data_IF_502750653685
#
_entry.id   IF_502750653685
#
_cell.length_a   1.000
_cell.length_b   1.000
_cell.length_c   1.000
_cell.angle_alpha   90.00
_cell.angle_beta   90.00
_cell.angle_gamma   90.00
#
_symmetry.space_group_name_H-M   'P 1'
#
loop_
_entity.id
_entity.type
_entity.pdbx_description
1 polymer ?
#
# COMPACT_ATOMS: atom_id res chain seq x y z
N UNK A 1 -21.32 14.70 1.07
CA UNK A 1 -21.01 12.83 0.91
C UNK A 1 -21.60 12.18 -0.18
N UNK A 2 -20.34 11.89 -0.57
CA UNK A 2 -20.95 11.15 -2.31
C UNK A 2 -20.59 10.04 -2.06
N UNK A 3 -21.31 8.79 -2.28
CA UNK A 3 -21.49 7.13 -2.01
C UNK A 3 -21.97 6.86 -4.18
N UNK A 4 -20.67 7.29 -4.56
CA UNK A 4 -20.45 7.12 -6.47
C UNK A 4 -21.36 6.02 -6.65
N UNK A 5 -20.42 4.70 -5.72
CA UNK A 5 -20.49 2.94 -6.50
C UNK A 5 -20.94 2.75 -5.40
N UNK A 6 -21.26 3.30 -4.11
CA UNK A 6 -21.53 2.31 -3.09
C UNK A 6 -22.37 1.35 -3.07
N UNK A 7 -22.26 0.02 -2.90
CA UNK A 7 -22.82 -1.29 -2.92
C UNK A 7 -22.68 -2.21 -4.28
N UNK A 8 -22.15 -1.53 -4.87
CA UNK A 8 -22.27 -1.84 -6.61
C UNK A 8 -21.67 -3.13 -6.92
N UNK A 9 -22.62 -4.33 -6.78
CA UNK A 9 -21.50 -5.41 -6.22
C UNK A 9 -21.60 -5.94 -7.82
N UNK A 10 -21.83 -5.77 -8.50
CA UNK A 10 -21.39 -6.39 -10.30
C UNK A 10 -20.30 -5.56 -10.57
N UNK A 11 -19.92 -4.67 -10.14
CA UNK A 11 -18.73 -3.75 -10.99
C UNK A 11 -17.58 -4.50 -10.34
N UNK A 12 -17.05 -4.80 -11.90
CA UNK A 12 -15.83 -5.66 -11.94
C UNK A 12 -14.53 -4.56 -11.68
N UNK A 13 -14.60 -3.83 -12.68
CA UNK A 13 -13.38 -2.95 -13.68
C UNK A 13 -14.26 -1.29 -13.34
N UNK A 14 -13.59 0.10 -13.23
CA UNK A 14 -13.76 1.56 -13.52
C UNK A 14 -12.65 1.58 -14.32
N UNK A 15 -12.75 3.04 -15.03
CA UNK A 15 -11.75 3.51 -15.57
C UNK A 15 -12.09 4.93 -14.53
N UNK A 16 -11.25 5.81 -13.82
CA UNK A 16 -11.38 6.38 -13.41
C UNK A 16 -10.16 7.53 -14.18
N UNK A 17 -11.15 8.49 -14.76
CA UNK A 17 -10.90 9.94 -15.14
C UNK A 17 -9.56 10.17 -15.03
N UNK A 18 -8.15 10.83 -15.32
CA UNK A 18 -7.32 11.73 -14.93
C UNK A 18 -7.37 13.39 -14.13
N UNK A 19 -8.46 13.10 -14.18
CA UNK A 19 -9.27 14.75 -13.97
C UNK A 19 -9.59 14.22 -12.45
N UNK A 20 -10.02 13.22 -11.98
CA UNK A 20 -9.63 13.05 -10.54
C UNK A 20 -9.19 12.93 -9.39
N UNK A 21 -9.18 14.20 -8.75
CA UNK A 21 -8.02 13.97 -7.32
C UNK A 21 -8.37 13.60 -6.33
N UNK A 22 -9.41 13.09 -6.04
CA UNK A 22 -10.41 12.95 -4.69
C UNK A 22 -10.88 11.13 -4.69
N UNK A 23 -10.99 10.19 -4.23
CA UNK A 23 -11.44 9.48 -3.84
C UNK A 23 -12.28 9.38 -2.46
N UNK A 24 -13.96 9.93 -2.51
CA UNK A 24 -14.63 10.40 -1.80
C UNK A 24 -14.92 9.17 -0.57
N UNK A 25 -15.04 9.78 0.83
CA UNK A 25 -15.48 8.22 1.75
C UNK A 25 -16.95 7.50 0.96
N UNK A 26 -16.27 6.34 1.19
CA UNK A 26 -17.37 5.02 0.91
C UNK A 26 -17.75 5.30 -0.76
N UNK A 27 -16.63 5.63 -1.41
CA UNK A 27 -17.04 5.94 -3.31
C UNK A 27 -17.04 4.61 -3.57
N UNK A 28 -16.38 3.37 -3.01
CA UNK A 28 -16.35 2.05 -3.93
C UNK A 28 -16.75 1.33 -2.41
N UNK A 29 -16.98 1.34 -1.19
CA UNK A 29 -17.26 0.71 -0.49
C UNK A 29 -18.31 -0.38 -0.80
N UNK A 30 -18.10 -1.78 -0.56
CA UNK A 30 -19.12 -2.96 -0.56
C UNK A 30 -18.72 -3.38 -2.32
N UNK A 31 -18.24 -2.81 -3.18
CA UNK A 31 -18.18 -3.00 -4.69
C UNK A 31 -17.53 -4.50 -4.68
N UNK A 32 -18.04 -5.34 -3.60
CA UNK A 32 -17.30 -6.91 -3.90
C UNK A 32 -16.55 -7.51 -4.94
N UNK A 33 -17.31 -7.38 -6.45
CA UNK A 33 -16.64 -7.80 -7.09
C UNK A 33 -15.65 -6.97 -7.97
N UNK A 34 -15.53 -5.82 -7.75
CA UNK A 34 -14.29 -5.13 -7.71
C UNK A 34 -13.07 -5.50 -7.78
N UNK A 35 -12.09 -5.77 -8.91
CA UNK A 35 -10.66 -6.15 -9.14
C UNK A 35 -9.94 -5.70 -9.66
N UNK A 36 -10.51 -5.09 -11.48
CA UNK A 36 -9.57 -4.51 -11.91
C UNK A 36 -9.75 -2.69 -11.78
N UNK A 37 -9.06 -2.31 -10.72
CA UNK A 37 -8.96 -0.67 -10.75
C UNK A 37 -7.32 -0.07 -10.74
N UNK A 38 -7.69 1.25 -11.63
CA UNK A 38 -6.03 1.88 -12.03
C UNK A 38 -6.15 3.45 -11.55
N UNK A 39 -5.84 3.63 -10.34
CA UNK A 39 -5.69 4.63 -10.07
C UNK A 39 -4.93 6.16 -10.41
N UNK A 40 -5.67 6.95 -10.98
CA UNK A 40 -4.88 8.15 -11.93
C UNK A 40 -3.92 8.85 -10.87
N UNK A 41 -3.02 8.95 -11.40
CA UNK A 41 -1.64 10.06 -10.61
C UNK A 41 -2.38 11.25 -9.87
N UNK A 42 -3.24 11.60 -10.69
CA UNK A 42 -3.92 13.06 -10.45
C UNK A 42 -4.53 12.57 -9.12
N UNK A 43 -4.74 11.21 -8.26
CA UNK A 43 -5.24 11.13 -7.48
C UNK A 43 -4.24 11.51 -6.06
N UNK A 44 -4.66 13.21 -4.88
CA UNK A 44 -3.85 12.97 -4.21
C UNK A 44 -4.39 12.88 -2.90
N UNK A 45 -5.85 12.28 -2.83
CA UNK A 45 -6.48 12.00 -1.28
C UNK A 45 -7.34 11.12 -2.10
N UNK A 46 -7.28 9.85 -0.79
CA UNK A 46 -8.56 8.62 -0.66
C UNK A 46 -8.88 8.65 1.07
N UNK A 47 -10.06 8.61 0.73
CA UNK A 47 -10.91 9.47 1.86
C UNK A 47 -11.35 7.85 2.78
N UNK A 48 -12.22 7.82 3.59
CA UNK A 48 -12.58 7.24 4.75
C UNK A 48 -13.65 5.75 3.57
N UNK A 49 -13.04 4.76 4.33
CA UNK A 49 -13.71 3.37 3.38
C UNK A 49 -13.75 3.68 2.36
N UNK A 50 -13.19 4.37 1.80
CA UNK A 50 -13.34 4.86 -0.39
C UNK A 50 -13.29 3.52 -0.53
N UNK A 51 -12.11 2.32 -0.50
CA UNK A 51 -12.70 1.05 -0.99
C UNK A 51 -13.07 0.11 0.07
N UNK A 52 -13.63 0.27 1.22
CA UNK A 52 -13.98 -0.65 1.85
C UNK A 52 -14.85 -1.98 1.69
N UNK A 53 -14.45 -3.20 2.16
CA UNK A 53 -14.96 -4.22 1.96
C UNK A 53 -15.35 -4.78 0.11
N UNK A 54 -14.15 -4.29 -0.43
CA UNK A 54 -13.84 -4.67 -1.91
C UNK A 54 -13.24 -6.02 -2.30
N UNK A 55 -14.36 -6.91 -1.63
CA UNK A 55 -13.72 -8.53 -1.47
C UNK A 55 -13.01 -8.76 -2.55
N UNK A 56 -12.62 -8.88 -3.82
CA UNK A 56 -12.38 -9.21 -5.10
C UNK A 56 -11.17 -8.08 -5.41
N UNK A 57 -11.00 -7.50 -4.43
CA UNK A 57 -9.47 -6.31 -5.00
C UNK A 57 -8.17 -7.40 -4.54
N UNK A 58 -7.43 -7.77 -5.28
CA UNK A 58 -5.72 -8.59 -4.96
C UNK A 58 -5.34 -7.56 -4.79
N UNK A 59 -4.98 -6.26 -5.68
CA UNK A 59 -3.73 -5.73 -5.42
C UNK A 59 -4.64 -3.97 -5.99
N UNK A 60 -3.76 -2.73 -5.21
CA UNK A 60 -3.84 -1.41 -5.58
C UNK A 60 -2.35 -1.26 -5.47
N UNK A 61 -2.42 0.16 -6.76
CA UNK A 61 -1.11 0.77 -7.47
C UNK A 61 -1.59 2.14 -6.73
N UNK A 62 -0.40 2.58 -6.01
CA UNK A 62 -0.73 3.82 -4.87
C UNK A 62 -0.55 5.13 -5.56
N UNK A 63 -1.18 6.38 -6.04
CA UNK A 63 -0.63 7.08 -6.78
C UNK A 63 0.13 8.11 -6.14
N UNK A 64 1.09 7.94 -7.61
CA UNK A 64 2.37 8.77 -6.86
C UNK A 64 2.61 10.13 -6.12
N UNK A 65 1.76 11.10 -6.54
CA UNK A 65 1.63 12.12 -5.79
C UNK A 65 0.23 12.12 -4.43
N UNK A 66 0.08 10.51 -4.23
CA UNK A 66 -0.82 10.48 -2.58
C UNK A 66 -0.15 11.31 -1.56
N UNK A 67 -1.07 12.40 -1.06
CA UNK A 67 -0.83 13.29 -0.52
C UNK A 67 -1.64 12.03 1.23
N UNK A 68 -2.86 12.44 1.23
CA UNK A 68 -3.35 11.90 1.72
C UNK A 68 -4.48 10.41 1.55
N UNK A 69 -4.49 9.59 2.61
CA UNK A 69 -4.58 7.97 2.52
C UNK A 69 -4.99 7.31 4.18
N UNK A 70 -6.29 7.81 4.18
CA UNK A 70 -7.33 6.81 5.50
C UNK A 70 -7.08 5.70 5.57
N UNK A 71 -6.73 5.49 6.91
CA UNK A 71 -6.52 4.48 7.60
C UNK A 71 -7.58 3.22 7.36
N UNK A 72 -8.84 3.31 6.94
CA UNK A 72 -9.57 2.30 6.62
C UNK A 72 -9.97 2.37 5.53
N UNK A 73 -9.49 3.20 4.13
CA UNK A 73 -9.79 3.02 2.82
C UNK A 73 -9.98 2.16 2.29
N UNK A 74 -8.86 0.68 2.68
CA UNK A 74 -9.36 -0.60 2.18
C UNK A 74 -9.59 -1.68 3.57
N UNK A 75 -10.44 -1.34 4.39
CA UNK A 75 -11.01 -1.57 5.41
C UNK A 75 -11.70 -3.00 5.15
N UNK A 76 -11.16 -4.46 5.33
CA UNK A 76 -12.11 -5.26 5.14
C UNK A 76 -11.91 -6.27 3.83
N UNK A 77 -10.60 -5.08 2.70
CA UNK A 77 -9.86 -5.71 1.57
C UNK A 77 -9.55 -7.28 1.45
N UNK A 78 -10.58 -8.16 2.04
CA UNK A 78 -9.60 -9.89 2.59
C UNK A 78 -8.78 -10.42 1.61
N UNK A 79 -8.76 -10.20 0.24
CA UNK A 79 -7.89 -10.55 -0.83
C UNK A 79 -6.79 -9.38 -1.48
N UNK A 80 -6.74 -8.36 -0.33
CA UNK A 80 -5.63 -7.59 -1.22
C UNK A 80 -4.43 -8.03 -0.87
N UNK A 81 -4.08 -8.68 -1.37
CA UNK A 81 -2.50 -9.04 -1.10
C UNK A 81 -1.35 -8.36 -1.57
N UNK A 82 -1.17 -7.43 -2.46
CA UNK A 82 -0.22 -7.00 -3.08
C UNK A 82 -0.57 -5.09 -3.12
N UNK A 83 0.33 -4.53 -2.46
CA UNK A 83 0.37 -2.98 -2.64
C UNK A 83 1.70 -2.82 -3.84
N UNK A 84 1.31 -1.35 -4.03
CA UNK A 84 2.59 -1.32 -5.28
C UNK A 84 2.80 0.48 -5.12
N UNK A 85 3.47 0.80 -4.50
CA UNK A 85 4.12 1.96 -3.97
C UNK A 85 4.55 2.62 -5.62
N UNK A 86 4.85 3.37 -6.27
CA UNK A 86 5.21 4.56 -7.38
C UNK A 86 6.29 5.17 -6.66
N UNK A 87 5.91 5.90 -5.92
CA UNK A 87 7.18 6.55 -4.96
C UNK A 87 6.55 6.41 -3.21
N UNK A 88 7.38 7.16 -2.65
CA UNK A 88 6.94 6.80 -0.94
C UNK A 88 6.29 7.68 -0.63
N UNK A 89 5.34 7.05 0.40
CA UNK A 89 4.25 8.12 0.79
C UNK A 89 4.42 9.00 1.92
N UNK A 90 5.01 10.54 1.53
CA UNK A 90 5.26 11.27 2.63
C UNK A 90 4.38 11.48 3.84
N UNK A 91 2.98 10.78 3.90
CA UNK A 91 2.15 11.02 5.16
C UNK A 91 0.92 9.46 5.03
N UNK A 92 1.97 8.76 4.80
CA UNK A 92 1.22 7.37 5.29
C UNK A 92 1.46 7.15 7.04
N UNK A 93 0.04 6.77 7.63
CA UNK A 93 -0.08 6.57 9.22
C UNK A 93 0.49 5.01 9.08
N UNK A 94 1.68 4.65 9.81
CA UNK A 94 1.65 2.85 10.24
C UNK A 94 0.37 2.51 10.63
N UNK A 95 -0.66 3.00 11.03
CA UNK A 95 -1.65 2.01 11.08
C UNK A 95 -2.43 1.89 10.18
N UNK A 96 -2.67 2.25 9.00
CA UNK A 96 -2.86 2.33 7.50
C UNK A 96 -2.98 0.44 7.23
N UNK A 97 -1.60 0.13 7.73
CA UNK A 97 -1.06 -1.28 7.30
C UNK A 97 -1.51 -2.59 8.49
N UNK A 98 -2.36 -1.65 9.24
CA UNK A 98 -3.30 -2.76 10.76
C UNK A 98 -5.05 -3.34 9.92
N UNK A 99 -4.98 -2.24 9.25
CA UNK A 99 -6.38 -2.22 8.84
C UNK A 99 -6.38 -3.69 6.98
N UNK A 100 -4.70 -3.54 6.42
CA UNK A 100 -4.92 -5.03 5.79
C UNK A 100 -4.25 -5.63 6.05
N UNK A 101 -4.73 -6.90 6.53
CA UNK A 101 -4.86 -8.17 7.78
C UNK A 101 -4.28 -9.13 6.50
N UNK A 102 -4.78 -8.88 5.01
CA UNK A 102 -4.53 -10.03 3.87
C UNK A 102 -2.70 -9.25 3.24
N UNK A 103 -2.57 -8.50 3.55
CA UNK A 103 -1.12 -7.70 3.18
C UNK A 103 -0.06 -9.11 2.77
N UNK A 104 0.35 -9.41 2.10
CA UNK A 104 1.70 -10.62 1.73
C UNK A 104 2.67 -9.86 0.95
N UNK A 105 2.57 -8.98 0.47
CA UNK A 105 3.54 -8.53 -0.48
C UNK A 105 3.45 -6.78 -1.18
N UNK A 106 4.70 -6.24 -1.20
CA UNK A 106 4.77 -4.69 -1.43
C UNK A 106 5.81 -5.03 -2.67
N UNK A 107 5.17 -4.04 -3.61
CA UNK A 107 6.34 -3.50 -4.86
C UNK A 107 6.62 -2.54 -4.56
N UNK A 108 7.70 -2.26 -4.46
CA UNK A 108 8.33 -0.74 -4.57
C UNK A 108 8.40 -0.37 -6.23
N UNK A 109 8.88 0.61 -6.65
CA UNK A 109 8.97 0.83 -8.11
C UNK A 109 10.65 0.97 -8.29
N UNK A 110 11.14 1.46 -9.20
CA UNK A 110 12.69 1.73 -9.47
C UNK A 110 12.83 3.04 -9.25
N UNK A 111 11.65 3.89 -9.03
CA UNK A 111 12.39 5.46 -8.69
C UNK A 111 12.48 5.79 -7.14
N UNK A 112 11.86 5.03 -6.45
CA UNK A 112 12.51 4.49 -5.11
C UNK A 112 14.03 4.89 -4.43
N UNK A 113 14.41 5.87 -3.97
CA UNK A 113 15.73 6.26 -3.45
C UNK A 113 15.85 5.85 -2.31
N UNK A 114 15.26 6.03 -1.58
CA UNK A 114 15.64 6.08 0.69
C UNK A 114 13.84 5.17 0.58
N UNK A 115 13.75 4.03 1.48
CA UNK A 115 12.65 3.85 2.25
C UNK A 115 12.79 4.32 3.74
N UNK A 116 11.59 4.87 4.07
CA UNK A 116 12.10 6.17 5.36
C UNK A 116 11.88 5.26 6.85
N UNK A 117 11.99 5.79 7.44
CA UNK A 117 12.01 5.27 8.91
C UNK A 117 10.55 5.19 9.57
N UNK A 118 10.33 3.69 9.94
CA UNK A 118 9.15 3.02 10.36
C UNK A 118 7.88 2.80 9.27
N UNK A 119 8.67 3.31 7.83
CA UNK A 119 7.81 3.17 6.48
C UNK A 119 6.61 1.74 6.64
N UNK A 120 7.49 1.04 7.09
CA UNK A 120 6.70 -0.50 6.81
C UNK A 120 6.46 -1.05 8.46
N UNK A 121 6.55 -0.31 9.20
CA UNK A 121 6.58 -1.11 11.00
C UNK A 121 5.60 -1.80 10.93
N UNK A 122 5.52 -3.21 11.47
CA UNK A 122 4.76 -3.86 11.88
C UNK A 122 3.89 -4.81 11.10
N UNK A 123 4.41 -4.73 9.60
CA UNK A 123 3.36 -5.52 8.91
C UNK A 123 3.80 -6.95 8.62
N UNK A 124 3.30 -7.30 10.17
CA UNK A 124 3.55 -9.53 10.44
C UNK A 124 3.41 -10.11 9.05
N UNK A 125 2.43 -9.48 8.28
CA UNK A 125 2.03 -10.96 7.06
C UNK A 125 2.64 -11.08 6.12
N UNK A 126 3.69 -9.38 5.37
CA UNK A 126 4.69 -9.96 4.62
C UNK A 126 5.90 -10.53 4.69
N UNK A 127 5.80 -11.03 3.61
CA UNK A 127 6.48 -12.30 3.46
C UNK A 127 7.88 -12.53 2.50
N UNK A 128 8.13 -11.77 1.23
CA UNK A 128 8.98 -11.47 0.35
C UNK A 128 9.51 -9.87 0.02
N UNK A 129 10.15 -9.29 -0.21
CA UNK A 129 10.36 -8.07 -0.33
C UNK A 129 11.82 -8.19 -1.31
N UNK A 130 11.40 -7.22 -2.80
CA UNK A 130 12.37 -6.74 -3.47
C UNK A 130 13.02 -5.30 -3.69
N UNK A 131 13.67 -4.99 -2.72
CA UNK A 131 14.55 -3.77 -2.99
C UNK A 131 14.99 -3.00 -4.24
N UNK A 132 14.63 -2.27 -4.70
CA UNK A 132 14.87 -1.65 -6.13
C UNK A 132 15.92 -0.77 -6.10
N UNK A 133 16.61 -0.76 -7.72
CA UNK A 133 18.08 -0.67 -7.92
C UNK A 133 18.19 0.55 -7.58
N UNK A 134 17.51 1.48 -7.36
CA UNK A 134 17.77 3.36 -7.06
C UNK A 134 17.58 3.63 -5.43
N UNK A 135 17.43 2.51 -4.64
CA UNK A 135 17.03 2.48 -3.40
C UNK A 135 19.27 2.53 -2.92
N UNK A 136 19.22 3.39 -2.14
CA UNK A 136 20.76 3.81 -1.86
C UNK A 136 20.56 3.64 -0.32
N UNK A 137 19.44 4.33 0.56
CA UNK A 137 19.56 3.91 1.97
C UNK A 137 17.87 3.13 2.33
N UNK A 138 17.99 2.43 3.11
CA UNK A 138 17.16 1.81 4.31
C UNK A 138 17.16 2.21 5.68
N UNK A 139 16.15 3.26 5.80
CA UNK A 139 16.26 3.85 7.51
C UNK A 139 15.63 3.07 8.78
N UNK A 140 15.90 3.54 9.50
CA UNK A 140 15.85 2.79 10.68
C UNK A 140 14.31 2.40 11.02
N UNK A 141 14.37 1.30 11.93
CA UNK A 141 12.97 0.52 11.86
C UNK A 141 12.20 0.38 10.76
N UNK A 142 12.45 0.64 9.23
CA UNK A 142 11.57 0.31 8.07
C UNK A 142 10.78 -0.59 7.92
N UNK A 143 11.05 -1.92 8.85
CA UNK A 143 10.83 -2.82 8.30
C UNK A 143 10.35 -3.78 9.68
N UNK A 144 10.79 -2.93 10.85
CA UNK A 144 10.57 -3.68 12.20
C UNK A 144 9.46 -4.46 12.61
N UNK A 145 9.43 -5.31 12.75
CA UNK A 145 8.23 -6.15 13.01
C UNK A 145 7.58 -6.92 12.20
N UNK A 146 8.11 -7.01 10.86
CA UNK A 146 7.85 -7.58 9.46
C UNK A 146 8.08 -9.50 10.37
N UNK A 147 7.44 -9.77 10.94
CA UNK A 147 7.37 -11.20 11.65
C UNK A 147 7.18 -12.09 10.49
N UNK A 148 7.14 -12.35 9.10
CA UNK A 148 6.73 -13.42 8.30
C UNK A 148 7.68 -13.28 7.41
N UNK A 149 8.49 -12.22 7.51
CA UNK A 149 9.37 -11.41 6.00
C UNK A 149 10.81 -12.42 6.42
N UNK A 150 10.81 -13.43 5.47
CA UNK A 150 11.91 -14.13 5.41
C UNK A 150 12.83 -14.09 3.81
N UNK A 151 12.26 -13.41 3.13
CA UNK A 151 13.10 -13.07 2.06
C UNK A 151 13.22 -11.35 1.74
N UNK A 152 14.56 -11.36 1.49
CA UNK A 152 14.55 -9.70 1.43
C UNK A 152 15.69 -9.93 0.17
N UNK A 153 15.14 -9.64 -1.26
CA UNK A 153 16.53 -9.17 -2.17
C UNK A 153 17.11 -8.29 -2.27
N UNK A 154 18.58 -7.69 -1.94
CA UNK A 154 18.67 -6.14 -1.95
C UNK A 154 19.35 -6.30 -3.43
N UNK A 155 19.42 -4.84 -3.82
CA UNK A 155 19.95 -4.48 -5.52
C UNK A 155 21.28 -4.12 -4.86
N UNK A 156 22.07 -3.94 -5.39
CA UNK A 156 23.81 -3.40 -5.66
C UNK A 156 24.00 -2.32 -5.30
N UNK A 157 23.12 -1.40 -4.97
CA UNK A 157 23.12 -0.07 -4.96
C UNK A 157 22.86 0.63 -3.44
N UNK A 158 22.08 -0.72 -2.91
CA UNK A 158 22.24 -0.06 -0.97
C UNK A 158 23.34 0.07 -0.44
N UNK A 159 23.31 1.02 -0.06
CA UNK A 159 24.72 1.73 0.82
C UNK A 159 24.43 1.81 2.13
N UNK A 160 23.55 2.10 2.36
CA UNK A 160 22.99 2.25 4.20
C UNK A 160 22.05 1.84 4.86
N UNK A 161 21.99 1.00 5.63
CA UNK A 161 21.10 0.21 6.47
C UNK A 161 21.09 0.81 7.80
N UNK A 162 19.91 1.75 8.73
CA UNK A 162 20.11 1.95 9.49
C UNK A 162 19.28 1.09 10.61
N UNK A 163 20.11 1.55 11.86
CA UNK A 163 19.42 0.74 12.87
C UNK A 163 17.89 -0.09 12.78
N UNK A 164 18.08 -1.29 13.26
CA UNK A 164 16.65 -1.75 13.21
C UNK A 164 15.83 -1.72 12.28
N UNK A 165 16.64 -1.41 10.95
CA UNK A 165 15.89 -1.35 9.41
C UNK A 165 14.54 -2.75 9.94
N UNK A 166 15.17 -4.06 10.34
CA UNK A 166 14.68 -5.29 10.02
C UNK A 166 14.58 -6.04 11.36
N UNK A 167 14.94 -5.35 12.79
CA UNK A 167 14.44 -5.75 13.66
C UNK A 167 13.01 -6.97 13.66
N UNK A 168 13.14 -7.57 14.58
CA UNK A 168 11.97 -9.10 14.49
C UNK A 168 11.54 -9.09 13.09
N UNK A 169 12.21 -8.92 12.55
CA UNK A 169 12.05 -9.75 10.86
C UNK A 169 12.32 -11.25 11.61
N UNK A 170 11.42 -12.38 10.67
CA UNK A 170 12.01 -13.38 10.92
C UNK A 170 13.36 -14.19 11.81
N UNK A 171 13.22 -14.74 12.90
CA UNK A 171 14.45 -14.66 12.86
C UNK A 171 14.67 -16.74 13.16
N UNK A 172 14.14 -17.74 12.41
CA UNK A 172 14.37 -18.69 12.24
C UNK A 172 14.93 -19.11 10.94
#
# INVERSE_FOLDING_TARGET
>A
MIRIFYGCLSLKSIVIPNSVETVSSSAFEECTSLNDINLPKSITKIDDAAFANCKSLTQITLPEKLEKLSNTAFQGCDNLKTLVFLSMPTNLDRSFFTSLKSLEYITLQSEIEIIWKQMFFNITNLRELKIPNKVTKIEGSAFEKCTNLVNVEFSENVSQIDQKAFYQCNQT
#
